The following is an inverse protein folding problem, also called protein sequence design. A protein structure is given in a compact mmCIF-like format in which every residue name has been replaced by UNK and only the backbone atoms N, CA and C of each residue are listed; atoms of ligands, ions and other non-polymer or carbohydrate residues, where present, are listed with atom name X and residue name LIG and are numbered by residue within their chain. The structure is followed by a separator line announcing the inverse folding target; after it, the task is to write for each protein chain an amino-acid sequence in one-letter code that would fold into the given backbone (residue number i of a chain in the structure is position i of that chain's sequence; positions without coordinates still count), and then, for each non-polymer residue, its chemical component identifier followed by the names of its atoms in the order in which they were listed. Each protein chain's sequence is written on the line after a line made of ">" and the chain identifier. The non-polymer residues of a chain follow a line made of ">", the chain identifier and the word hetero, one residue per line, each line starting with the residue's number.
data_IF_236075440004
#
_entry.id   IF_236075440004
#
_cell.length_a   1.000
_cell.length_b   1.000
_cell.length_c   1.000
_cell.angle_alpha   90.00
_cell.angle_beta   90.00
_cell.angle_gamma   90.00
#
_symmetry.space_group_name_H-M   'P 1'
#
loop_
_entity.id
_entity.type
_entity.pdbx_description
1 polymer ?
#
# COMPACT_ATOMS: atom_id res chain seq x y z
N UNK A 1 -7.40 9.03 -11.83
CA UNK A 1 -5.79 8.55 -12.11
C UNK A 1 -5.05 8.33 -10.66
N UNK A 2 -4.44 7.45 -10.34
CA UNK A 2 -4.36 6.91 -8.68
C UNK A 2 -3.09 8.41 -9.13
N UNK A 3 -2.88 9.02 -7.98
CA UNK A 3 -2.37 10.30 -7.08
C UNK A 3 -1.22 9.57 -6.36
N UNK A 4 -0.22 9.20 -7.38
CA UNK A 4 1.16 8.34 -6.46
C UNK A 4 1.87 8.57 -7.75
N UNK A 5 2.89 8.20 -7.67
CA UNK A 5 4.21 8.33 -8.63
C UNK A 5 4.24 7.20 -8.97
N UNK A 6 4.92 7.95 -10.01
CA UNK A 6 5.35 6.36 -10.90
C UNK A 6 6.47 5.43 -10.45
N UNK A 7 7.06 5.90 -9.46
CA UNK A 7 7.96 4.97 -8.94
C UNK A 7 6.82 4.16 -7.81
N UNK A 8 6.06 4.81 -7.40
CA UNK A 8 5.43 3.72 -6.47
C UNK A 8 4.49 2.82 -7.28
N UNK A 9 3.99 3.31 -8.24
CA UNK A 9 3.01 2.16 -9.09
C UNK A 9 3.88 1.16 -9.55
N UNK A 10 5.57 1.13 -9.90
CA UNK A 10 6.58 0.62 -10.26
C UNK A 10 7.13 -0.40 -9.08
N UNK A 11 6.81 0.07 -7.90
CA UNK A 11 7.12 -0.83 -6.15
C UNK A 11 5.73 -1.66 -6.18
N UNK A 12 4.95 -1.56 -6.53
CA UNK A 12 3.65 -2.26 -6.30
C UNK A 12 3.19 -3.19 -7.64
N UNK A 13 3.86 -3.06 -7.90
CA UNK A 13 3.95 -4.05 -9.59
C UNK A 13 5.13 -5.06 -9.07
N UNK A 14 6.21 -4.59 -9.23
CA UNK A 14 6.82 -5.62 -8.23
C UNK A 14 6.74 -6.27 -6.68
N UNK A 15 5.96 -5.88 -6.24
CA UNK A 15 5.15 -6.40 -4.98
C UNK A 15 3.79 -7.28 -5.00
N UNK A 16 3.79 -7.19 -6.18
CA UNK A 16 2.15 -8.06 -6.48
C UNK A 16 0.70 -7.20 -6.05
N UNK A 17 1.01 -6.12 -5.42
CA UNK A 17 0.35 -5.08 -5.06
C UNK A 17 -1.26 -4.38 -6.32
N UNK A 18 -0.08 -3.90 -7.20
CA UNK A 18 -0.97 -3.77 -8.67
C UNK A 18 -0.39 -4.55 -9.17
N UNK A 19 -0.67 -5.27 -10.21
CA UNK A 19 0.19 -5.70 -11.29
C UNK A 19 -0.60 -5.11 -12.86
N UNK A 20 0.52 -4.77 -13.11
CA UNK A 20 0.49 -4.11 -14.30
C UNK A 20 0.31 -5.36 -15.74
N UNK A 21 -0.72 -4.77 -16.89
CA UNK A 21 -0.49 -5.12 -17.96
C UNK A 21 0.85 -4.52 -18.84
N UNK A 22 1.23 -6.04 -19.75
CA UNK A 22 2.59 -5.26 -20.57
C UNK A 22 1.87 -5.60 -22.18
N UNK A 23 2.71 -4.58 -22.57
CA UNK A 23 2.40 -5.07 -23.77
C UNK A 23 3.32 -6.06 -24.47
N UNK A 24 3.26 -5.73 -25.91
CA UNK A 24 4.31 -6.92 -26.69
C UNK A 24 5.50 -6.51 -26.66
N UNK A 25 5.60 -4.92 -26.25
CA UNK A 25 7.37 -4.11 -26.18
C UNK A 25 7.76 -4.58 -24.75
N UNK A 26 7.16 -5.02 -23.61
CA UNK A 26 7.21 -5.41 -21.96
C UNK A 26 6.83 -4.03 -21.24
N UNK A 27 5.88 -3.12 -22.30
CA UNK A 27 5.97 -1.57 -21.09
C UNK A 27 4.99 -2.09 -20.49
N UNK A 28 4.64 -1.18 -19.37
CA UNK A 28 3.69 -1.40 -18.10
C UNK A 28 2.35 -0.47 -18.54
N UNK A 29 1.12 -0.95 -18.51
CA UNK A 29 0.36 -0.34 -18.81
C UNK A 29 -1.30 -1.10 -17.45
N UNK A 30 -1.44 0.66 -16.87
CA UNK A 30 -2.89 0.53 -16.18
C UNK A 30 -3.79 0.66 -16.79
N UNK A 31 -5.32 -0.73 -16.47
CA UNK A 31 -6.49 -0.09 -17.04
C UNK A 31 -7.66 0.47 -16.08
N UNK A 32 -8.48 0.74 -16.70
CA UNK A 32 -9.55 1.34 -15.09
C UNK A 32 -10.08 0.54 -14.75
N UNK A 33 -10.44 -0.77 -15.02
CA UNK A 33 -10.98 -2.11 -14.42
C UNK A 33 -9.57 -2.18 -13.50
N UNK A 34 -8.17 -2.52 -13.28
CA UNK A 34 -7.32 -2.90 -12.17
C UNK A 34 -7.55 -1.70 -11.15
N UNK A 35 -7.85 -0.66 -11.49
CA UNK A 35 -7.92 0.97 -11.05
C UNK A 35 -9.17 0.43 -9.30
N UNK A 36 -10.17 0.21 -10.42
CA UNK A 36 -11.44 0.04 -9.89
C UNK A 36 -11.96 -0.94 -8.69
N UNK A 37 -10.85 -2.54 -9.33
CA UNK A 37 -10.84 -3.78 -8.50
C UNK A 37 -9.59 -3.53 -7.48
N UNK A 38 -8.77 -2.54 -7.74
CA UNK A 38 -7.74 -1.91 -6.02
C UNK A 38 -8.43 -1.40 -5.42
N UNK A 39 -9.36 -0.29 -5.67
CA UNK A 39 -10.06 0.86 -4.84
C UNK A 39 -11.22 0.02 -3.89
N UNK A 40 -11.79 -1.17 -4.53
CA UNK A 40 -13.04 -1.59 -4.08
C UNK A 40 -12.40 -3.15 -3.20
N UNK A 41 -11.28 -3.63 -3.56
CA UNK A 41 -10.89 -4.53 -2.74
C UNK A 41 -10.25 -3.74 -1.68
N UNK A 42 -10.10 -2.61 -1.12
CA UNK A 42 -9.98 -2.18 0.35
C UNK A 42 -11.32 -2.32 1.20
N UNK A 43 -11.75 -3.30 1.06
CA UNK A 43 -12.73 -3.65 1.91
C UNK A 43 -11.96 -4.03 3.40
N UNK A 44 -12.12 -2.71 4.17
CA UNK A 44 -11.95 -2.60 5.60
C UNK A 44 -11.68 -1.11 6.32
N UNK A 45 -12.20 -0.95 7.42
CA UNK A 45 -12.23 0.21 7.63
C UNK A 45 -10.32 0.18 8.28
N UNK A 46 -9.45 1.51 7.94
CA UNK A 46 -7.87 1.04 9.19
C UNK A 46 -8.60 1.69 10.37
N UNK A 47 -8.45 0.57 11.33
CA UNK A 47 -8.63 1.16 12.60
C UNK A 47 -7.57 1.73 13.41
N UNK A 48 -6.19 1.42 12.74
CA UNK A 48 -5.06 1.74 13.17
C UNK A 48 -4.40 2.40 12.08
N UNK A 49 -3.37 3.07 12.56
CA UNK A 49 -1.81 3.67 11.89
C UNK A 49 -0.99 4.63 12.47
N UNK A 50 0.15 3.86 12.18
CA UNK A 50 1.49 4.34 12.96
C UNK A 50 2.48 4.70 11.95
N UNK A 51 3.24 5.64 12.00
CA UNK A 51 4.73 5.53 10.87
C UNK A 51 5.76 6.42 12.12
N UNK A 52 6.72 6.61 11.67
CA UNK A 52 8.03 7.13 12.20
C UNK A 52 8.41 7.55 11.27
N UNK A 53 9.14 9.21 11.16
CA UNK A 53 9.72 10.05 10.82
C UNK A 53 11.20 9.26 9.80
N UNK A 54 11.74 8.50 10.14
CA UNK A 54 12.77 8.02 9.94
C UNK A 54 13.18 6.23 9.69
N UNK A 55 13.96 5.28 9.15
CA UNK A 55 14.12 4.01 9.32
C UNK A 55 14.37 3.78 10.06
N UNK A 56 15.43 4.63 11.09
CA UNK A 56 16.17 4.36 12.18
C UNK A 56 15.41 4.01 13.29
N UNK A 57 14.09 4.22 13.41
CA UNK A 57 13.72 4.47 14.79
C UNK A 57 11.91 3.62 14.48
N UNK A 58 12.28 2.28 14.05
CA UNK A 58 11.58 1.10 13.38
C UNK A 58 11.17 0.35 15.20
N UNK A 59 12.26 0.09 15.87
CA UNK A 59 11.83 -0.06 17.00
C UNK A 59 11.07 0.81 18.13
N UNK A 60 10.84 2.06 18.12
CA UNK A 60 9.72 2.95 18.06
C UNK A 60 8.27 2.60 17.90
N UNK A 61 8.26 2.30 16.06
CA UNK A 61 7.01 1.78 15.14
C UNK A 61 6.28 0.31 15.63
N UNK A 62 7.57 -0.18 16.21
CA UNK A 62 7.26 -1.77 16.33
C UNK A 62 5.99 -1.38 18.09
N UNK A 63 6.69 -0.41 18.44
CA UNK A 63 5.81 -0.58 20.25
C UNK A 63 5.01 0.54 20.09
N UNK A 64 4.77 1.35 19.06
CA UNK A 64 3.59 2.13 18.55
C UNK A 64 2.64 1.14 18.12
N UNK A 65 2.72 0.16 17.59
CA UNK A 65 2.04 -0.56 17.04
C UNK A 65 1.27 -1.44 17.94
N UNK A 66 1.80 -2.61 19.49
CA UNK A 66 1.56 -2.93 19.92
C UNK A 66 0.89 -2.15 21.04
N UNK A 67 1.10 -1.30 21.72
CA UNK A 67 -0.04 -0.23 22.45
C UNK A 67 -0.92 0.57 21.30
N UNK A 68 -1.11 0.32 20.00
CA UNK A 68 -2.60 0.83 19.72
C UNK A 68 -3.35 -0.44 19.34
N UNK A 69 -2.85 -1.25 19.14
CA UNK A 69 -4.09 -2.98 19.38
C UNK A 69 -3.90 -3.32 20.91
N UNK A 70 -3.41 -3.12 22.09
CA UNK A 70 -3.90 -3.37 23.29
C UNK A 70 -4.73 -2.54 23.67
N UNK A 71 -4.66 -0.92 23.10
CA UNK A 71 -6.06 0.05 23.26
C UNK A 71 -7.12 -0.05 22.81
N UNK A 72 -6.59 -0.77 21.29
CA UNK A 72 -8.23 -0.97 20.66
C UNK A 72 -8.92 -1.90 20.73
N UNK A 73 -8.38 -3.02 21.33
CA UNK A 73 -8.56 -4.54 22.00
C UNK A 73 -9.53 -4.19 22.97
N UNK A 74 -8.92 -3.23 23.82
CA UNK A 74 -9.61 -3.23 25.70
C UNK A 74 -10.97 -2.66 25.43
#
# INVERSE_FOLDING_TARGET
>A
MINVSVKTLKRWDNQGALIAYRNPKRRRYYTEGLYREYMENKVGKTVIYTRVSNQGQKDKLENQIEFLKTFANA
#
